data_IF_103444182243
#
_entry.id   IF_103444182243
#
_cell.length_a   1.000
_cell.length_b   1.000
_cell.length_c   1.000
_cell.angle_alpha   90.00
_cell.angle_beta   90.00
_cell.angle_gamma   90.00
#
_symmetry.space_group_name_H-M   'P 1'
#
loop_
_entity.id
_entity.type
_entity.pdbx_description
1 polymer ?
#
# COMPACT_ATOMS: atom_id res chain seq x y z
N UNK A 1 32.77 -31.37 14.90
CA UNK A 1 32.14 -31.45 14.42
C UNK A 1 32.73 -32.23 12.50
N UNK A 2 32.10 -33.37 12.30
CA UNK A 2 33.03 -33.27 11.18
C UNK A 2 32.26 -32.93 10.16
N UNK A 3 32.85 -31.93 9.09
CA UNK A 3 31.47 -31.66 7.64
C UNK A 3 31.52 -32.57 7.29
N UNK A 4 29.85 -32.60 6.34
CA UNK A 4 29.71 -33.42 5.67
C UNK A 4 30.24 -32.78 4.77
N UNK A 5 30.17 -33.58 3.27
CA UNK A 5 30.06 -33.38 2.14
C UNK A 5 29.17 -32.05 1.66
N UNK A 6 29.90 -31.85 0.33
CA UNK A 6 28.41 -30.39 -0.10
C UNK A 6 27.37 -31.75 -1.09
N UNK A 7 27.98 -32.53 -1.39
CA UNK A 7 27.21 -33.96 -1.78
C UNK A 7 26.16 -34.60 -1.25
N UNK A 8 26.46 -35.16 0.41
CA UNK A 8 25.94 -35.53 1.15
C UNK A 8 24.96 -34.46 1.86
N UNK A 9 25.07 -33.14 1.82
CA UNK A 9 23.78 -31.80 2.13
C UNK A 9 23.12 -31.79 0.86
N UNK A 10 23.55 -32.10 -0.15
CA UNK A 10 22.57 -32.18 -1.44
C UNK A 10 21.40 -33.22 -1.08
N UNK A 11 21.59 -34.47 -1.16
CA UNK A 11 21.36 -35.68 -0.93
C UNK A 11 20.44 -35.19 0.05
N UNK A 12 20.52 -34.91 1.25
CA UNK A 12 19.89 -34.79 2.76
C UNK A 12 18.24 -33.74 2.19
N UNK A 13 18.70 -33.33 1.48
CA UNK A 13 18.04 -31.74 1.13
C UNK A 13 16.89 -32.50 0.06
N UNK A 14 17.36 -33.37 -1.22
CA UNK A 14 16.92 -34.01 -1.80
C UNK A 14 15.38 -35.17 -1.40
N UNK A 15 16.18 -35.53 -0.16
CA UNK A 15 15.70 -36.91 0.67
C UNK A 15 14.45 -36.35 1.48
N UNK A 16 14.55 -34.72 2.12
CA UNK A 16 13.43 -33.98 2.94
C UNK A 16 12.51 -33.60 2.50
N UNK A 17 12.66 -33.65 0.68
CA UNK A 17 11.17 -33.03 -0.51
C UNK A 17 11.04 -33.70 -1.04
N UNK A 18 11.67 -35.27 -0.77
CA UNK A 18 11.14 -36.30 -1.73
C UNK A 18 11.31 -36.44 -3.58
N UNK A 19 12.38 -35.42 -3.93
CA UNK A 19 12.83 -35.34 -4.74
C UNK A 19 14.20 -36.36 -5.53
N UNK A 20 14.64 -37.36 -4.63
CA UNK A 20 15.41 -38.32 -5.27
C UNK A 20 15.00 -39.15 -6.58
N UNK A 21 15.99 -39.25 -7.33
CA UNK A 21 16.32 -40.17 -8.09
C UNK A 21 16.02 -41.34 -7.73
N UNK A 22 15.75 -42.34 -8.54
CA UNK A 22 16.00 -44.19 -8.26
C UNK A 22 17.46 -44.20 -7.94
N UNK A 23 18.70 -43.69 -8.64
CA UNK A 23 19.97 -43.99 -8.63
C UNK A 23 20.83 -43.40 -7.19
N UNK A 24 19.84 -42.31 -6.91
CA UNK A 24 20.52 -41.22 -6.13
C UNK A 24 19.57 -41.65 -4.39
N UNK A 25 18.55 -42.33 -4.53
CA UNK A 25 17.85 -42.96 -3.43
C UNK A 25 19.13 -43.97 -2.87
N UNK A 26 19.50 -45.06 -3.56
CA UNK A 26 20.69 -46.14 -3.35
C UNK A 26 21.46 -45.48 -2.70
N UNK A 27 22.72 -44.24 -3.59
CA UNK A 27 23.27 -44.01 -2.85
C UNK A 27 23.38 -43.22 -1.35
N UNK A 28 21.98 -42.57 -1.37
CA UNK A 28 21.52 -42.18 -0.29
C UNK A 28 21.31 -43.17 1.19
N UNK A 29 21.01 -44.43 0.74
CA UNK A 29 20.49 -45.38 1.63
C UNK A 29 22.24 -45.79 1.99
N UNK A 30 23.08 -46.41 0.88
CA UNK A 30 24.59 -46.74 1.06
C UNK A 30 25.49 -45.63 1.82
N UNK A 31 25.06 -44.40 1.68
CA UNK A 31 25.47 -43.34 2.83
C UNK A 31 24.74 -43.38 4.49
N UNK A 32 23.73 -43.74 4.19
CA UNK A 32 22.88 -43.92 5.61
C UNK A 32 23.62 -44.70 6.25
N UNK A 33 24.36 -45.77 5.68
CA UNK A 33 24.57 -47.14 6.69
C UNK A 33 25.74 -47.15 6.90
N UNK A 34 26.84 -46.13 5.81
CA UNK A 34 28.20 -46.11 6.35
C UNK A 34 28.69 -45.05 7.17
N UNK A 35 27.65 -43.85 7.38
CA UNK A 35 27.82 -42.59 8.29
C UNK A 35 26.87 -42.78 9.54
N UNK A 36 27.42 -42.54 10.98
CA UNK A 36 26.64 -42.58 12.03
C UNK A 36 26.01 -40.28 11.73
N UNK A 37 27.08 -40.04 11.39
CA UNK A 37 26.65 -38.44 11.27
C UNK A 37 25.71 -38.10 10.66
N UNK A 38 25.69 -38.53 9.47
CA UNK A 38 24.89 -38.23 7.98
C UNK A 38 23.49 -38.93 8.70
N UNK A 39 23.29 -39.62 9.34
CA UNK A 39 22.16 -40.49 9.99
C UNK A 39 21.33 -39.77 11.00
N UNK A 40 22.33 -39.21 12.22
CA UNK A 40 21.95 -38.10 13.29
C UNK A 40 21.21 -36.84 12.36
N UNK A 41 22.11 -36.10 11.73
CA UNK A 41 21.70 -34.92 10.69
C UNK A 41 19.81 -35.43 10.25
N UNK A 42 20.09 -36.38 9.09
CA UNK A 42 18.48 -37.16 8.82
C UNK A 42 17.59 -37.13 9.74
N UNK A 43 18.11 -37.62 10.99
CA UNK A 43 16.95 -37.72 12.44
C UNK A 43 16.75 -36.45 12.46
N UNK A 44 17.45 -34.69 12.69
CA UNK A 44 17.43 -33.96 13.14
C UNK A 44 16.09 -33.26 12.31
N UNK A 45 16.81 -33.44 10.93
CA UNK A 45 16.10 -32.79 9.64
C UNK A 45 14.66 -32.66 9.43
N UNK A 46 14.03 -34.51 9.75
CA UNK A 46 12.98 -35.22 9.56
C UNK A 46 12.21 -34.71 11.13
N UNK A 47 12.59 -34.36 12.65
CA UNK A 47 11.86 -34.32 13.18
C UNK A 47 11.33 -32.71 12.94
N UNK A 48 12.61 -31.69 12.21
CA UNK A 48 12.08 -29.89 12.23
C UNK A 48 10.86 -30.04 11.29
N UNK A 49 10.92 -30.98 9.88
CA UNK A 49 9.67 -30.66 8.78
C UNK A 49 8.70 -31.48 9.92
N UNK A 50 8.44 -32.69 10.49
CA UNK A 50 7.44 -32.91 11.14
C UNK A 50 6.22 -32.20 12.15
N UNK A 51 7.72 -31.14 13.05
CA UNK A 51 6.97 -30.49 13.79
C UNK A 51 6.43 -28.95 13.06
N UNK A 52 7.02 -28.44 11.73
CA UNK A 52 6.60 -27.30 11.22
C UNK A 52 5.02 -28.19 10.24
N UNK A 53 5.61 -28.86 9.67
CA UNK A 53 3.77 -29.58 9.26
C UNK A 53 2.68 -29.71 9.96
N UNK A 54 2.97 -29.81 11.42
CA UNK A 54 2.21 -30.06 12.21
C UNK A 54 1.51 -28.74 13.07
N UNK A 55 2.29 -27.65 12.29
CA UNK A 55 1.84 -26.23 13.21
C UNK A 55 0.54 -25.96 12.07
N UNK A 56 -0.52 -26.09 12.43
CA UNK A 56 -2.18 -25.65 11.92
C UNK A 56 -1.90 -23.59 12.22
N UNK A 57 -1.83 -22.87 11.00
CA UNK A 57 -1.98 -21.75 10.75
C UNK A 57 -3.28 -21.16 11.25
N UNK A 58 -3.82 -20.13 12.34
CA UNK A 58 -4.42 -19.84 12.99
C UNK A 58 -5.05 -18.89 11.87
N UNK A 59 -6.15 -19.47 11.54
CA UNK A 59 -7.08 -18.57 10.58
C UNK A 59 -7.64 -17.53 10.84
N UNK A 60 -7.11 -15.89 10.79
CA UNK A 60 -8.18 -15.11 11.55
C UNK A 60 -9.57 -15.22 11.76
N UNK A 61 -10.20 -14.79 12.64
CA UNK A 61 -11.59 -15.06 12.05
C UNK A 61 -12.45 -13.83 11.54
N UNK A 62 -13.05 -14.18 11.30
CA UNK A 62 -14.30 -13.97 9.84
C UNK A 62 -14.47 -12.08 10.35
N UNK A 63 -14.83 -12.22 11.56
CA UNK A 63 -15.26 -10.79 12.46
C UNK A 63 -14.24 -9.64 11.92
N UNK A 64 -12.80 -10.14 12.06
CA UNK A 64 -11.78 -9.16 12.07
C UNK A 64 -11.59 -8.52 9.84
N UNK A 65 -12.06 -9.37 9.16
CA UNK A 65 -12.16 -8.89 7.88
C UNK A 65 -13.76 -7.66 7.55
N UNK A 66 -14.39 -8.00 8.47
CA UNK A 66 -15.89 -7.08 8.21
C UNK A 66 -15.48 -5.74 8.71
N UNK A 67 -14.14 -5.43 9.99
CA UNK A 67 -14.16 -4.28 10.42
C UNK A 67 -13.26 -3.46 9.56
N UNK A 68 -12.13 -4.70 8.72
CA UNK A 68 -11.10 -4.09 8.12
C UNK A 68 -11.85 -2.87 6.55
N UNK A 69 -12.72 -4.03 6.16
CA UNK A 69 -13.71 -3.53 5.09
C UNK A 69 -14.77 -2.56 5.32
N UNK A 70 -15.07 -2.32 6.63
CA UNK A 70 -16.03 -0.88 6.81
C UNK A 70 -15.33 0.21 6.86
N UNK A 71 -14.02 0.21 7.65
CA UNK A 71 -13.03 1.44 7.60
C UNK A 71 -12.27 2.11 6.31
N UNK A 72 -12.28 1.01 5.52
CA UNK A 72 -11.21 1.32 3.90
C UNK A 72 -12.58 2.23 3.30
N UNK A 73 -13.56 1.29 3.13
CA UNK A 73 -15.11 2.15 2.30
C UNK A 73 -15.25 3.33 2.44
N UNK A 74 -15.27 3.37 4.16
CA UNK A 74 -15.85 5.15 4.24
C UNK A 74 -15.12 5.63 4.33
N UNK A 75 -14.09 5.76 4.37
CA UNK A 75 -12.56 6.44 3.76
C UNK A 75 -12.56 6.90 2.88
N UNK A 76 -12.73 6.12 1.68
CA UNK A 76 -12.68 5.95 0.29
C UNK A 76 -14.07 6.83 0.04
N UNK A 77 -15.34 6.29 -0.09
CA UNK A 77 -16.65 7.39 -0.15
C UNK A 77 -16.57 8.83 0.54
N UNK A 78 -15.68 9.02 1.74
CA UNK A 78 -15.64 10.75 2.44
C UNK A 78 -14.62 10.91 1.30
N UNK A 79 -13.60 10.80 1.24
CA UNK A 79 -13.07 11.12 -0.24
C UNK A 79 -13.37 11.46 -1.38
N UNK A 80 -13.89 11.03 -1.26
CA UNK A 80 -13.82 11.13 -2.98
C UNK A 80 -16.00 12.12 -2.99
N UNK A 81 -16.40 12.16 -2.06
CA UNK A 81 -17.41 13.08 -1.85
C UNK A 81 -17.18 14.38 -1.63
N UNK A 82 -15.92 14.51 -0.91
CA UNK A 82 -15.27 16.14 -0.65
C UNK A 82 -14.93 16.93 -1.61
N UNK A 83 -14.20 15.15 -2.62
CA UNK A 83 -13.60 15.40 -3.94
C UNK A 83 -14.68 16.31 -4.76
N UNK A 84 -15.59 15.50 -5.11
CA UNK A 84 -16.40 16.15 -6.21
C UNK A 84 -17.30 17.40 -5.44
N UNK A 85 -17.27 16.92 -4.53
CA UNK A 85 -18.35 18.89 -3.62
C UNK A 85 -17.44 19.42 -4.11
N UNK A 86 -15.50 19.93 -3.43
CA UNK A 86 -14.94 20.58 -4.04
C UNK A 86 -14.57 21.31 -5.43
N UNK A 87 -14.87 20.59 -6.65
CA UNK A 87 -14.35 21.00 -7.89
C UNK A 87 -15.77 20.93 -8.36
N UNK A 88 -17.53 20.67 -7.58
CA UNK A 88 -17.94 21.31 -7.80
C UNK A 88 -18.43 22.84 -7.47
N UNK A 89 -18.19 23.02 -6.57
CA UNK A 89 -17.99 24.56 -5.80
C UNK A 89 -16.84 25.13 -6.59
N UNK A 90 -15.92 24.34 -7.02
CA UNK A 90 -15.06 25.36 -7.57
C UNK A 90 -15.32 25.87 -8.86
N UNK A 91 -16.41 25.42 -9.65
CA UNK A 91 -16.64 25.21 -11.03
C UNK A 91 -17.64 26.89 -10.77
N UNK A 92 -18.91 26.36 -10.17
CA UNK A 92 -19.70 27.15 -9.53
C UNK A 92 -19.79 28.52 -9.18
N UNK A 93 -18.34 28.55 -8.29
CA UNK A 93 -17.77 29.80 -8.13
C UNK A 93 -17.20 30.49 -8.83
N UNK A 94 -16.41 29.89 -10.02
CA UNK A 94 -15.38 30.14 -11.07
C UNK A 94 -17.28 31.17 -12.20
N UNK A 95 -17.78 30.07 -12.43
CA UNK A 95 -18.92 30.43 -13.37
C UNK A 95 -19.29 31.73 -12.56
N UNK A 96 -20.23 31.95 -11.43
CA UNK A 96 -20.96 32.62 -10.53
C UNK A 96 -19.58 34.21 -10.87
N UNK A 97 -18.59 34.03 -10.65
CA UNK A 97 -17.27 35.14 -10.74
C UNK A 97 -17.25 35.57 -11.90
N UNK A 98 -17.66 34.92 -13.31
CA UNK A 98 -17.11 34.96 -14.42
C UNK A 98 -18.50 35.89 -15.19
N UNK A 99 -19.83 35.29 -14.54
CA UNK A 99 -20.79 35.84 -14.75
C UNK A 99 -21.04 37.14 -14.43
N UNK A 100 -20.69 37.21 -13.03
CA UNK A 100 -20.78 38.80 -12.58
C UNK A 100 -20.04 39.80 -13.08
N UNK A 101 -18.88 39.05 -13.17
CA UNK A 101 -17.90 40.37 -13.58
C UNK A 101 -18.51 40.64 -15.77
N UNK A 102 -18.91 39.93 -15.84
CA UNK A 102 -19.32 39.87 -17.58
C UNK A 102 -20.41 40.95 -17.23
N UNK A 103 -21.25 40.67 -16.61
CA UNK A 103 -22.77 41.79 -16.43
C UNK A 103 -22.23 43.45 -16.04
N UNK A 104 -21.03 43.42 -14.67
CA UNK A 104 -20.99 44.47 -14.47
C UNK A 104 -20.07 44.95 -15.73
N UNK A 105 -19.77 44.73 -16.13
CA UNK A 105 -18.40 45.27 -17.20
C UNK A 105 -19.44 45.77 -18.91
N UNK A 106 -20.72 45.24 -18.68
CA UNK A 106 -21.43 45.30 -20.16
C UNK A 106 -22.27 46.34 -19.28
N UNK A 107 -22.40 46.38 -17.81
CA UNK A 107 -23.40 47.71 -17.39
C UNK A 107 -22.71 48.92 -17.39
N UNK A 108 -22.94 50.20 -18.49
CA UNK A 108 -22.65 51.65 -18.29
C UNK A 108 -22.90 52.42 -17.23
N UNK A 109 -23.86 52.10 -16.70
CA UNK A 109 -24.25 53.03 -15.60
C UNK A 109 -23.41 52.53 -14.08
N UNK A 110 -22.57 51.31 -14.66
CA UNK A 110 -22.10 50.72 -12.97
C UNK A 110 -20.63 51.42 -12.76
N UNK A 111 -20.36 52.26 -11.24
CA UNK A 111 -19.39 53.61 -11.44
C UNK A 111 -17.75 52.35 -11.48
N UNK A 112 -16.87 52.74 -11.99
CA UNK A 112 -15.59 52.14 -12.19
C UNK A 112 -14.80 51.52 -10.79
N UNK A 113 -14.71 52.56 -9.83
CA UNK A 113 -14.12 52.12 -8.59
C UNK A 113 -15.26 50.61 -8.19
N UNK A 114 -16.50 50.29 -8.58
CA UNK A 114 -17.09 48.79 -8.25
C UNK A 114 -16.60 48.00 -9.39
N UNK A 115 -16.25 48.64 -10.29
CA UNK A 115 -15.56 47.27 -11.55
C UNK A 115 -14.11 47.25 -11.01
N UNK A 116 -13.68 48.05 -10.54
CA UNK A 116 -12.27 47.95 -9.69
C UNK A 116 -12.35 47.16 -8.37
N UNK A 117 -13.18 47.58 -7.98
CA UNK A 117 -13.11 46.31 -6.35
C UNK A 117 -13.77 45.16 -6.52
N UNK A 118 -14.66 44.81 -7.62
CA UNK A 118 -14.91 43.53 -8.02
C UNK A 118 -13.49 42.57 -8.42
N UNK A 119 -13.35 43.29 -9.44
CA UNK A 119 -11.84 43.16 -10.17
C UNK A 119 -10.62 42.13 -9.27
N UNK A 120 -10.47 43.34 -8.07
CA UNK A 120 -9.53 42.68 -6.82
C UNK A 120 -9.80 41.90 -6.02
N UNK A 121 -11.46 41.69 -5.62
CA UNK A 121 -11.80 40.30 -4.82
C UNK A 121 -11.70 38.73 -5.53
N UNK A 122 -11.95 39.16 -7.24
CA UNK A 122 -11.74 38.22 -8.35
C UNK A 122 -10.47 37.52 -7.98
N UNK A 123 -9.38 38.09 -8.43
CA UNK A 123 -8.00 38.15 -8.33
C UNK A 123 -7.78 37.85 -6.99
N UNK A 124 -7.99 38.56 -5.96
CA UNK A 124 -7.50 37.56 -4.90
C UNK A 124 -8.21 36.34 -4.23
N UNK A 125 -9.04 35.83 -5.09
CA UNK A 125 -9.86 34.42 -4.95
C UNK A 125 -8.90 33.89 -5.76
N UNK A 126 -8.74 34.10 -6.36
CA UNK A 126 -7.69 33.34 -7.92
C UNK A 126 -6.47 32.99 -7.58
N UNK A 127 -5.80 34.14 -6.72
CA UNK A 127 -4.36 33.56 -6.31
C UNK A 127 -4.56 33.17 -4.62
N UNK A 128 -5.93 33.00 -4.04
CA UNK A 128 -6.08 32.23 -2.90
C UNK A 128 -5.84 30.98 -2.87
N UNK A 129 -6.72 30.48 -4.22
CA UNK A 129 -7.17 28.77 -5.05
C UNK A 129 -6.04 28.65 -5.30
N UNK A 130 -4.77 29.60 -6.22
CA UNK A 130 -3.60 29.35 -6.27
C UNK A 130 -2.39 28.25 -5.34
N UNK A 131 -2.15 29.49 -4.32
CA UNK A 131 -1.69 29.28 -2.85
C UNK A 131 -2.23 28.14 -2.38
N UNK A 132 -3.51 27.76 -2.46
CA UNK A 132 -3.97 26.16 -1.19
C UNK A 132 -3.73 25.07 -2.20
N UNK A 133 -3.94 24.91 -3.56
CA UNK A 133 -3.58 24.14 -4.01
C UNK A 133 -1.92 23.81 -4.54
N UNK A 134 -1.16 25.03 -4.61
CA UNK A 134 0.00 24.72 -4.09
C UNK A 134 0.84 24.04 -3.12
N UNK A 135 0.10 25.01 -1.98
CA UNK A 135 0.39 24.14 -0.42
C UNK A 135 0.00 23.17 -0.15
N UNK A 136 -1.25 22.47 -0.85
CA UNK A 136 -2.03 21.27 -0.33
C UNK A 136 -0.83 20.22 -1.33
N UNK A 137 -0.91 20.03 -2.59
CA UNK A 137 0.02 19.38 -3.58
C UNK A 137 1.62 19.44 -2.62
N UNK A 138 2.31 20.07 -2.47
CA UNK A 138 3.63 20.14 -1.44
C UNK A 138 3.38 19.16 -0.21
N UNK A 139 2.81 19.81 0.63
CA UNK A 139 2.37 19.09 1.50
C UNK A 139 1.94 17.54 1.05
N UNK A 140 1.01 17.12 0.23
CA UNK A 140 1.07 15.92 -0.14
C UNK A 140 2.42 14.79 -0.69
N UNK A 141 3.51 15.48 -0.96
CA UNK A 141 4.49 14.76 -1.49
C UNK A 141 6.01 14.74 -0.01
N UNK A 142 5.85 15.77 0.79
CA UNK A 142 6.54 16.03 1.35
C UNK A 142 6.35 15.17 3.14
N UNK A 143 4.73 15.27 3.11
CA UNK A 143 4.18 14.57 4.40
C UNK A 143 4.78 13.47 4.85
N UNK A 144 6.17 13.43 6.03
CA UNK A 144 6.58 12.24 6.72
C UNK A 144 5.73 11.22 7.48
N UNK A 145 4.69 11.96 7.93
CA UNK A 145 3.93 11.25 8.75
C UNK A 145 2.69 10.56 8.27
N UNK A 146 2.56 10.90 7.37
CA UNK A 146 0.89 10.08 6.39
C UNK A 146 0.47 8.75 7.08
N UNK A 147 1.75 7.95 8.08
CA UNK A 147 1.40 6.70 8.31
C UNK A 147 1.17 6.25 9.74
N UNK A 148 1.84 7.70 10.77
CA UNK A 148 1.14 7.64 12.43
C UNK A 148 -0.24 7.59 12.41
N UNK A 149 -1.08 6.29 12.96
CA UNK A 149 -2.20 6.45 13.69
C UNK A 149 -2.14 7.04 14.84
N UNK A 150 -2.48 7.68 15.10
CA UNK A 150 -3.04 8.58 16.15
C UNK A 150 -4.30 7.42 17.32
#
# INVERSE_FOLDING_TARGET
>A
MTELNEREVTLLMKALDGALTDAERVEFEQLLSASSTLRDEWQSLKRVKEVTMTMKFKRPAEETWDHYWAGVYARIERGLAWLLISIGAAIFLAVGIYQMVLSLLEDVATPLYLKIGVGAVALGFAILVVSVLREKWNTWKTDKYKEVKR
#
